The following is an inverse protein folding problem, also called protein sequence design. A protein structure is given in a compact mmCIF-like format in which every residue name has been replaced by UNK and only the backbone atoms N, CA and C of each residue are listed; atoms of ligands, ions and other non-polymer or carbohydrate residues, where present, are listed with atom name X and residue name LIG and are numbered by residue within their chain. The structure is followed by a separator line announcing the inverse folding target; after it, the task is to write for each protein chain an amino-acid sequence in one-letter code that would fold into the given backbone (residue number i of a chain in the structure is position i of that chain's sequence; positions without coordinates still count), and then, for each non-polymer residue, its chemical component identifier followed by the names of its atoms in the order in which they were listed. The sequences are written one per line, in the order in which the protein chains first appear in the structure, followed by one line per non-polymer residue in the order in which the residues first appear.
data_IF_427526277182
#
_entry.id   IF_427526277182
#
_cell.length_a   1.000
_cell.length_b   1.000
_cell.length_c   1.000
_cell.angle_alpha   90.00
_cell.angle_beta   90.00
_cell.angle_gamma   90.00
#
_symmetry.space_group_name_H-M   'P 1'
#
loop_
_entity.id
_entity.type
_entity.pdbx_description
1 polymer ?
#
# COMPACT_ATOMS: atom_id res chain seq x y z
N UNK A 1 -31.99 2.07 19.84
CA UNK A 1 -31.15 3.01 20.46
C UNK A 1 -29.63 2.40 20.17
N UNK A 2 -29.27 1.19 20.53
CA UNK A 2 -27.76 0.46 20.64
C UNK A 2 -27.87 0.20 19.05
N UNK A 3 -28.75 -0.01 17.88
CA UNK A 3 -28.41 -0.62 16.79
C UNK A 3 -28.02 0.86 15.80
N UNK A 4 -28.61 2.13 16.18
CA UNK A 4 -28.10 3.51 15.84
C UNK A 4 -26.73 3.89 16.42
N UNK A 5 -26.32 3.39 17.26
CA UNK A 5 -25.22 3.41 18.24
C UNK A 5 -23.94 3.01 17.44
N UNK A 6 -24.53 1.52 17.26
CA UNK A 6 -23.39 0.71 16.64
C UNK A 6 -22.91 0.78 14.94
N UNK A 7 -24.47 1.45 14.23
CA UNK A 7 -24.20 1.52 12.83
C UNK A 7 -23.11 3.35 13.11
N UNK A 8 -23.53 4.36 13.32
CA UNK A 8 -22.86 5.54 13.83
C UNK A 8 -21.82 5.21 14.20
N UNK A 9 -21.11 4.33 15.20
CA UNK A 9 -19.40 3.95 15.46
C UNK A 9 -18.89 3.60 13.99
N UNK A 10 -19.66 2.64 13.28
CA UNK A 10 -18.64 2.18 12.29
C UNK A 10 -19.04 3.00 11.26
N UNK A 11 -20.04 3.44 10.83
CA UNK A 11 -18.92 5.26 9.68
C UNK A 11 -18.17 5.87 10.27
N UNK A 12 -18.20 6.23 11.75
CA UNK A 12 -16.95 6.71 12.03
C UNK A 12 -15.91 6.40 11.84
N UNK A 13 -16.03 5.51 12.32
CA UNK A 13 -14.31 4.13 11.92
C UNK A 13 -14.19 4.33 10.68
N UNK A 14 -14.94 4.03 10.05
CA UNK A 14 -14.95 3.85 8.40
C UNK A 14 -14.25 5.48 7.58
N UNK A 15 -15.11 6.31 8.35
CA UNK A 15 -14.34 8.39 7.87
C UNK A 15 -13.18 8.02 8.34
N UNK A 16 -12.59 8.19 9.67
CA UNK A 16 -11.64 8.62 10.16
C UNK A 16 -10.45 7.36 9.47
N UNK A 17 -11.00 6.13 8.79
CA UNK A 17 -10.00 5.75 8.22
C UNK A 17 -9.49 5.93 6.85
N UNK A 18 -10.31 6.65 6.56
CA UNK A 18 -10.90 7.23 4.89
C UNK A 18 -9.72 8.40 5.10
N UNK A 19 -9.81 9.65 6.09
CA UNK A 19 -9.05 10.81 6.13
C UNK A 19 -7.09 10.33 6.93
N UNK A 20 -7.49 9.19 7.63
CA UNK A 20 -6.00 9.01 7.72
C UNK A 20 -5.45 8.41 6.41
N UNK A 21 -6.07 7.70 5.35
CA UNK A 21 -5.32 7.37 4.02
C UNK A 21 -5.33 8.62 2.88
N UNK A 22 -6.05 9.31 3.36
CA UNK A 22 -5.73 10.90 2.87
C UNK A 22 -4.60 11.55 3.09
N UNK A 23 -4.56 11.80 4.30
CA UNK A 23 -3.26 12.65 4.89
C UNK A 23 -1.87 11.59 4.50
N UNK A 24 -2.26 10.42 4.87
CA UNK A 24 -1.04 9.55 4.54
C UNK A 24 -0.54 9.45 3.37
N UNK A 25 -1.49 9.38 2.34
CA UNK A 25 -0.97 9.37 1.11
C UNK A 25 -0.08 11.16 0.82
N UNK A 26 -1.13 12.25 1.31
CA UNK A 26 -0.29 13.25 0.89
C UNK A 26 1.48 12.92 1.73
N UNK A 27 1.42 12.59 3.02
CA UNK A 27 2.75 13.08 3.47
C UNK A 27 3.82 11.51 2.64
N UNK A 28 3.51 10.72 1.96
CA UNK A 28 3.80 9.43 1.01
C UNK A 28 4.72 10.14 -0.21
N UNK A 29 4.25 11.20 -0.63
CA UNK A 29 3.98 12.08 -1.74
C UNK A 29 5.31 13.19 -1.29
N UNK A 30 5.58 13.85 0.04
CA UNK A 30 6.39 14.18 0.17
C UNK A 30 7.89 13.88 0.91
N UNK A 31 8.00 12.27 0.90
CA UNK A 31 8.66 11.40 1.35
C UNK A 31 9.32 10.74 0.04
N UNK A 32 10.32 11.25 -0.94
CA UNK A 32 10.67 10.48 -1.48
C UNK A 32 12.33 9.68 -1.28
N UNK A 33 11.75 8.46 -1.70
CA UNK A 33 12.60 7.51 -1.58
C UNK A 33 14.27 7.44 -2.08
N UNK A 34 14.07 8.30 -2.79
CA UNK A 34 15.39 8.83 -4.01
C UNK A 34 15.39 10.22 -4.11
N UNK A 35 16.43 10.98 -4.07
CA UNK A 35 16.81 12.36 -4.42
C UNK A 35 17.25 12.35 -5.57
N UNK A 36 17.10 13.08 -6.32
CA UNK A 36 17.49 13.06 -7.78
C UNK A 36 18.40 14.09 -7.97
N UNK A 37 19.65 13.89 -8.74
CA UNK A 37 20.09 15.17 -8.86
C UNK A 37 20.30 15.63 -10.20
N UNK A 38 19.41 15.37 -11.04
CA UNK A 38 19.11 15.89 -12.13
C UNK A 38 17.98 17.29 -11.78
N UNK A 39 17.79 18.41 -12.41
CA UNK A 39 16.74 19.62 -12.16
C UNK A 39 15.51 18.82 -12.72
N UNK A 40 14.87 19.38 -11.61
CA UNK A 40 13.18 19.42 -11.51
C UNK A 40 12.93 19.25 -13.23
N UNK A 41 12.79 20.07 -14.19
CA UNK A 41 12.49 20.19 -15.36
C UNK A 41 12.85 19.04 -16.07
N UNK A 42 14.25 18.38 -15.90
CA UNK A 42 14.35 17.09 -16.91
C UNK A 42 13.65 15.31 -16.60
N UNK A 43 12.42 16.20 -17.16
CA UNK A 43 11.52 14.42 -16.81
C UNK A 43 12.26 13.56 -17.41
N UNK A 44 12.84 13.22 -18.34
CA UNK A 44 13.53 12.09 -18.82
C UNK A 44 14.74 12.01 -18.07
N UNK A 45 15.36 12.78 -17.35
CA UNK A 45 16.86 12.58 -16.82
C UNK A 45 15.78 11.50 -15.19
N UNK A 46 15.43 12.15 -14.70
CA UNK A 46 14.32 11.82 -13.99
C UNK A 46 13.56 10.27 -13.89
N UNK A 47 13.23 10.15 -15.03
CA UNK A 47 12.70 8.69 -15.27
C UNK A 47 13.56 7.33 -15.18
N UNK A 48 14.87 8.14 -15.71
CA UNK A 48 15.50 6.99 -16.15
C UNK A 48 16.22 6.30 -14.56
N UNK A 49 16.54 7.82 -14.19
CA UNK A 49 17.03 7.33 -12.70
C UNK A 49 15.72 6.04 -11.82
N UNK A 50 14.66 6.65 -12.00
CA UNK A 50 14.03 5.71 -11.09
C UNK A 50 13.80 4.50 -11.96
N UNK A 51 13.53 3.97 -13.17
CA UNK A 51 13.74 2.90 -13.98
C UNK A 51 15.27 2.33 -13.25
N UNK A 52 16.23 3.08 -13.46
CA UNK A 52 17.39 2.64 -13.31
C UNK A 52 17.33 1.71 -11.40
N UNK A 53 16.84 2.85 -10.62
CA UNK A 53 16.51 2.57 -9.02
C UNK A 53 15.91 1.29 -9.06
N UNK A 54 14.92 1.23 -9.47
CA UNK A 54 13.53 -0.17 -9.88
C UNK A 54 14.31 -0.95 -10.34
N UNK A 55 14.95 -1.30 -11.60
CA UNK A 55 15.33 -2.61 -12.60
C UNK A 55 16.50 -3.43 -12.26
N UNK A 56 17.39 -2.16 -11.39
CA UNK A 56 19.22 -2.68 -11.33
C UNK A 56 19.10 -3.80 -10.46
N UNK A 57 18.74 -3.05 -8.73
CA UNK A 57 18.53 -4.28 -8.05
C UNK A 57 17.54 -5.62 -8.59
N UNK A 58 16.73 -6.19 -9.63
CA UNK A 58 16.42 -7.06 -10.19
C UNK A 58 17.33 -8.37 -10.75
N UNK A 59 18.08 -7.21 -11.88
CA UNK A 59 18.74 -7.92 -12.91
C UNK A 59 19.99 -8.73 -11.94
N UNK A 60 20.40 -8.45 -10.36
CA UNK A 60 21.39 -9.14 -9.97
C UNK A 60 21.30 -9.92 -9.23
N UNK A 61 19.59 -10.23 -8.14
CA UNK A 61 19.05 -10.41 -7.51
C UNK A 61 17.91 -11.16 -7.60
N UNK A 62 17.71 -12.67 -7.92
CA UNK A 62 16.52 -13.28 -8.35
C UNK A 62 15.86 -13.26 -6.83
N UNK A 63 15.92 -12.97 -5.62
CA UNK A 63 15.27 -12.69 -4.44
C UNK A 63 14.12 -11.27 -4.75
N UNK A 64 15.28 -10.45 -5.52
CA UNK A 64 14.55 -8.99 -5.12
C UNK A 64 13.08 -9.14 -6.28
N UNK A 65 14.29 -9.73 -7.44
CA UNK A 65 12.73 -9.72 -8.20
C UNK A 65 11.57 -10.57 -8.20
N UNK A 66 11.47 -11.63 -7.40
CA UNK A 66 10.08 -12.53 -6.90
C UNK A 66 9.68 -11.92 -5.95
N UNK A 67 9.98 -10.78 -5.11
CA UNK A 67 9.32 -10.05 -4.11
C UNK A 67 8.92 -8.79 -4.77
N UNK A 68 9.20 -8.40 -5.47
CA UNK A 68 8.61 -7.13 -6.59
C UNK A 68 7.76 -7.72 -7.60
N UNK A 69 7.96 -8.61 -7.93
CA UNK A 69 6.74 -9.25 -8.99
C UNK A 69 5.25 -9.93 -7.83
N UNK A 70 5.75 -10.07 -6.76
CA UNK A 70 4.45 -10.41 -5.82
C UNK A 70 4.01 -9.23 -5.32
N UNK A 71 4.91 -7.90 -4.86
CA UNK A 71 4.54 -6.62 -5.01
C UNK A 71 2.93 -6.21 -6.19
N UNK A 72 4.22 -6.21 -6.84
CA UNK A 72 2.82 -6.17 -7.86
C UNK A 72 1.41 -7.01 -8.07
N UNK A 73 1.71 -8.07 -8.41
CA UNK A 73 0.31 -8.67 -8.36
C UNK A 73 -0.55 -8.33 -7.01
N UNK A 74 0.13 -8.71 -6.06
CA UNK A 74 -0.30 -8.55 -4.44
C UNK A 74 -1.27 -7.40 -4.09
N UNK A 75 -0.86 -6.06 -4.89
CA UNK A 75 -1.37 -4.59 -4.92
C UNK A 75 -2.42 -4.66 -5.45
N UNK A 76 -2.64 -5.03 -6.91
CA UNK A 76 -3.24 -5.33 -7.88
C UNK A 76 -4.20 -5.95 -7.54
N UNK A 77 -4.12 -6.92 -6.69
CA UNK A 77 -5.64 -7.94 -6.43
C UNK A 77 -6.27 -7.49 -5.12
N UNK A 78 -5.31 -6.97 -4.79
CA UNK A 78 -6.05 -5.69 -3.30
C UNK A 78 -6.67 -4.42 -3.85
N UNK A 79 -6.57 -4.13 -4.95
CA UNK A 79 -7.10 -3.03 -5.55
C UNK A 79 -8.02 -3.43 -6.43
N UNK A 80 -8.07 -4.38 -6.80
CA UNK A 80 -9.66 -5.43 -7.23
C UNK A 80 -10.59 -5.79 -6.41
N UNK A 81 -9.85 -6.77 -5.08
CA UNK A 81 -11.02 -6.98 -4.05
C UNK A 81 -11.47 -5.73 -3.73
N UNK A 82 -10.58 -4.68 -3.22
CA UNK A 82 -11.87 -3.24 -2.70
C UNK A 82 -12.18 -2.80 -3.64
N UNK A 83 -11.96 -2.75 -4.71
CA UNK A 83 -13.03 -2.02 -5.89
C UNK A 83 -14.48 -3.05 -5.91
N UNK A 84 -14.48 -4.27 -5.68
CA UNK A 84 -15.22 -5.23 -6.15
C UNK A 84 -16.25 -6.10 -4.43
N UNK A 85 -15.81 -5.37 -3.27
CA UNK A 85 -15.79 -5.48 -2.05
C UNK A 85 -17.33 -5.45 -1.96
N UNK A 86 -17.85 -4.18 -2.34
CA UNK A 86 -19.50 -3.56 -1.74
C UNK A 86 -20.40 -4.41 -2.92
N UNK A 87 -19.66 -4.87 -3.92
CA UNK A 87 -20.35 -5.31 -4.92
C UNK A 87 -20.71 -7.18 -4.63
N UNK A 88 -19.74 -7.79 -4.27
CA UNK A 88 -20.12 -8.74 -3.48
C UNK A 88 -20.64 -9.11 -2.17
N UNK A 89 -20.49 -7.82 -1.20
CA UNK A 89 -21.33 -7.72 -0.08
C UNK A 89 -23.16 -7.96 -0.19
N UNK A 90 -23.00 -6.81 -1.26
CA UNK A 90 -24.65 -6.74 -1.82
C UNK A 90 -25.38 -7.79 -2.34
N UNK A 91 -24.34 -8.49 -2.92
CA UNK A 91 -25.05 -9.96 -3.12
C UNK A 91 -24.89 -11.55 -2.17
N UNK A 92 -24.84 -10.47 -0.84
CA UNK A 92 -24.74 -12.06 0.16
C UNK A 92 -23.77 -12.58 0.77
N UNK A 93 -22.73 -12.24 0.48
CA UNK A 93 -21.21 -12.64 0.55
C UNK A 93 -19.77 -11.81 1.91
N UNK A 94 -20.80 -11.14 2.63
CA UNK A 94 -20.02 -10.07 3.25
C UNK A 94 -18.73 -10.71 3.93
N UNK A 95 -18.80 -11.38 4.75
CA UNK A 95 -17.89 -12.31 5.15
C UNK A 95 -16.76 -12.51 4.11
N UNK A 96 -17.07 -13.17 3.36
CA UNK A 96 -15.82 -14.15 2.23
C UNK A 96 -15.26 -12.73 1.71
N UNK A 97 -16.07 -11.47 1.57
CA UNK A 97 -15.63 -10.76 0.84
C UNK A 97 -14.45 -9.90 1.67
N UNK A 98 -15.01 -9.80 2.66
CA UNK A 98 -13.60 -9.09 3.43
C UNK A 98 -12.62 -10.03 4.02
N UNK A 99 -12.53 -11.46 3.85
CA UNK A 99 -11.46 -12.17 4.22
C UNK A 99 -10.43 -12.23 3.12
N UNK A 100 -11.26 -12.05 1.79
CA UNK A 100 -10.59 -12.16 0.31
C UNK A 100 -9.70 -11.01 0.56
N UNK A 101 -10.64 -9.51 0.78
CA UNK A 101 -9.61 -8.66 0.88
C UNK A 101 -8.65 -8.30 1.94
N UNK A 102 -9.12 -8.59 3.36
CA UNK A 102 -7.76 -8.68 3.97
C UNK A 102 -6.49 -9.47 3.71
N UNK A 103 -6.62 -10.53 2.94
CA UNK A 103 -5.75 -11.75 2.41
C UNK A 103 -4.94 -10.98 1.83
N UNK A 104 -5.65 -10.48 0.71
CA UNK A 104 -4.89 -9.26 -0.52
C UNK A 104 -4.09 -8.54 0.16
N UNK A 105 -4.62 -8.02 1.04
CA UNK A 105 -3.55 -6.63 1.96
C UNK A 105 -2.50 -7.47 2.30
N UNK A 106 -3.05 -8.86 3.65
CA UNK A 106 -1.30 -9.66 4.08
C UNK A 106 -1.00 -9.79 2.78
N UNK A 107 -0.87 -10.26 2.05
CA UNK A 107 -0.15 -10.65 0.73
C UNK A 107 0.52 -9.24 0.37
N UNK A 108 -0.07 -8.03 0.06
CA UNK A 108 0.99 -6.69 -0.60
C UNK A 108 1.37 -6.52 0.78
N UNK A 109 0.89 -6.84 2.30
CA UNK A 109 2.12 -6.21 2.95
C UNK A 109 3.32 -7.12 3.38
N UNK A 110 3.08 -8.83 2.74
CA UNK A 110 4.33 -9.27 3.21
C UNK A 110 4.71 -8.84 1.70
N UNK A 111 4.87 -8.47 0.50
CA UNK A 111 5.56 -8.44 -0.42
C UNK A 111 6.22 -6.93 -0.69
N UNK A 112 5.56 -6.15 0.44
CA UNK A 112 5.81 -4.92 0.42
C UNK A 112 7.85 -4.80 1.27
N UNK A 113 7.99 -5.77 1.63
CA UNK A 113 9.46 -5.78 1.73
C UNK A 113 10.47 -5.69 0.36
N UNK A 114 9.84 -6.16 -0.75
CA UNK A 114 10.69 -5.37 -1.74
C UNK A 114 11.48 -4.47 -1.60
N UNK A 115 11.02 -3.03 -1.08
CA UNK A 115 11.49 -2.09 -0.76
C UNK A 115 12.79 -2.16 0.20
N UNK A 116 12.49 -2.52 0.99
CA UNK A 116 13.90 -3.08 1.90
C UNK A 116 15.12 -3.50 1.11
N UNK A 117 14.57 -4.71 0.44
CA UNK A 117 15.86 -5.76 -0.86
C UNK A 117 16.26 -4.77 -1.55
N UNK A 118 15.24 -3.89 -2.37
CA UNK A 118 16.10 -2.60 -3.02
C UNK A 118 16.47 -1.62 -2.14
N UNK A 119 16.18 -1.28 -1.34
CA UNK A 119 17.28 -0.31 -0.67
C UNK A 119 18.65 -0.98 -0.32
N UNK A 120 18.30 -2.07 0.35
CA UNK A 120 19.91 -3.14 1.00
C UNK A 120 21.01 -2.94 -0.50
N UNK A 121 20.38 -3.16 -1.25
CA UNK A 121 21.37 -3.70 -2.95
C UNK A 121 21.73 -2.15 -3.20
N UNK A 122 20.96 -1.02 -3.54
CA UNK A 122 21.89 0.03 -3.29
C UNK A 122 22.55 0.06 -2.49
N UNK A 123 22.84 0.54 -0.60
CA UNK A 123 23.41 0.46 0.34
C UNK A 123 25.06 -0.42 -0.25
N UNK A 124 25.30 -1.12 -0.69
CA UNK A 124 25.69 -2.19 -0.84
C UNK A 124 26.66 -1.96 -2.42
N UNK A 125 26.13 -1.03 -3.08
CA UNK A 125 26.32 -0.78 -4.26
C UNK A 125 26.71 0.59 -4.44
N UNK A 126 27.07 1.43 -3.68
CA UNK A 126 27.81 2.84 -3.58
C UNK A 126 28.49 3.28 -4.86
N UNK A 127 28.64 2.93 -5.87
CA UNK A 127 29.33 3.19 -6.87
C UNK A 127 28.27 3.87 -8.00
N UNK A 128 26.82 2.85 -7.71
CA UNK A 128 26.16 3.08 -8.54
C UNK A 128 25.49 4.31 -8.37
N UNK A 129 25.44 4.89 -7.73
CA UNK A 129 24.54 6.65 -7.53
C UNK A 129 24.57 7.92 -8.49
N UNK A 130 25.47 7.73 -9.15
CA UNK A 130 25.60 8.85 -10.12
C UNK A 130 24.40 9.82 -10.84
N UNK A 131 23.13 9.37 -10.59
CA UNK A 131 22.11 9.85 -11.42
C UNK A 131 21.07 10.03 -10.11
N UNK A 132 21.16 9.69 -8.69
CA UNK A 132 20.38 9.54 -7.36
C UNK A 132 21.19 9.48 -6.33
N UNK A 133 20.72 10.24 -5.24
CA UNK A 133 20.93 9.94 -3.67
C UNK A 133 19.76 9.07 -2.96
N UNK A 134 20.62 7.99 -2.46
CA UNK A 134 19.10 7.27 -1.46
C UNK A 134 18.44 8.52 -0.17
N UNK A 135 17.23 8.39 0.27
CA UNK A 135 16.98 9.02 1.27
C UNK A 135 17.95 8.50 2.33
N UNK A 136 16.83 8.95 3.71
CA UNK A 136 18.10 8.82 4.85
C UNK A 136 17.25 7.62 5.16
N UNK A 137 17.60 7.05 6.30
CA UNK A 137 17.35 5.45 6.93
C UNK A 137 15.85 5.99 7.19
N UNK A 138 15.96 7.19 8.09
CA UNK A 138 15.22 7.87 8.88
C UNK A 138 13.52 7.85 8.36
N UNK A 139 13.67 8.69 7.08
CA UNK A 139 12.82 8.57 5.99
C UNK A 139 12.49 7.62 5.21
N UNK A 140 13.00 6.73 5.02
CA UNK A 140 12.55 5.17 4.29
C UNK A 140 11.84 4.31 5.20
N UNK A 141 12.11 4.47 6.43
CA UNK A 141 11.52 3.64 7.77
C UNK A 141 10.27 4.43 8.20
N UNK A 142 10.19 5.49 7.96
CA UNK A 142 8.53 6.63 8.31
C UNK A 142 8.02 6.00 7.02
N UNK A 143 8.36 6.23 5.47
CA UNK A 143 7.33 5.65 4.07
C UNK A 143 7.61 3.96 4.63
N UNK A 144 8.13 3.14 5.22
CA UNK A 144 7.57 1.84 5.13
C UNK A 144 6.48 1.49 6.16
N UNK A 145 6.31 2.23 7.72
CA UNK A 145 5.61 2.16 8.23
C UNK A 145 4.07 3.11 7.99
N UNK A 146 4.09 3.75 7.27
CA UNK A 146 3.25 4.63 6.66
C UNK A 146 2.22 3.72 5.45
N UNK A 147 3.27 3.07 4.52
CA UNK A 147 2.56 2.42 3.25
C UNK A 147 1.52 0.96 4.51
N UNK A 148 2.69 0.82 5.64
CA UNK A 148 2.34 -0.42 6.37
C UNK A 148 0.55 -0.01 6.75
N UNK A 149 0.55 1.25 7.22
CA UNK A 149 -0.81 1.95 7.88
C UNK A 149 -1.58 1.76 6.91
N UNK A 150 -1.49 2.04 5.86
CA UNK A 150 -2.87 1.99 4.60
C UNK A 150 -3.04 0.85 4.49
N UNK A 151 -2.77 0.12 4.09
CA UNK A 151 -2.84 -1.71 4.76
C UNK A 151 -3.72 -2.36 5.39
N UNK A 152 -3.61 -1.75 6.83
CA UNK A 152 -4.30 -1.66 8.44
C UNK A 152 -5.38 -0.78 8.29
N UNK A 153 -5.50 0.38 7.31
CA UNK A 153 -6.71 1.01 7.60
C UNK A 153 -7.41 0.42 6.40
N UNK A 154 -7.04 0.19 4.85
CA UNK A 154 -7.73 -0.81 4.14
C UNK A 154 -8.49 -1.62 4.63
N UNK A 155 -8.21 -2.97 6.22
CA UNK A 155 -8.40 -3.79 6.64
C UNK A 155 -9.36 -3.51 7.50
N UNK A 156 -9.12 -1.99 7.93
CA UNK A 156 -10.37 -1.64 9.38
C UNK A 156 -11.64 -1.60 8.42
N UNK A 157 -11.71 -1.21 7.25
CA UNK A 157 -12.66 -0.25 6.69
C UNK A 157 -13.30 -1.91 6.21
N UNK A 158 -12.37 -2.89 5.54
CA UNK A 158 -12.97 -4.15 5.16
C UNK A 158 -14.09 -4.49 6.12
N UNK A 159 -13.63 -4.73 7.25
CA UNK A 159 -13.86 -5.29 8.62
C UNK A 159 -15.25 -4.12 8.91
N UNK A 160 -15.30 -3.25 9.22
CA UNK A 160 -16.35 -2.31 9.53
C UNK A 160 -17.09 -2.23 8.51
N UNK A 161 -17.15 -2.18 7.14
CA UNK A 161 -18.37 -2.98 5.84
C UNK A 161 -19.12 -4.37 6.09
N UNK A 162 -18.07 -5.12 6.75
CA UNK A 162 -18.84 -6.49 6.97
C UNK A 162 -19.98 -6.37 7.86
N UNK A 163 -19.19 -5.77 9.39
CA UNK A 163 -19.81 -5.95 10.33
C UNK A 163 -21.15 -5.09 10.18
N UNK A 164 -21.09 -3.90 9.49
CA UNK A 164 -22.08 -3.11 8.91
C UNK A 164 -23.03 -4.11 8.28
N UNK A 165 -22.80 -4.38 7.29
CA UNK A 165 -23.38 -5.47 6.35
C UNK A 165 -24.38 -6.86 7.12
N UNK A 166 -23.31 -7.29 7.49
CA UNK A 166 -24.00 -8.45 8.71
C UNK A 166 -24.87 -8.03 9.41
N UNK A 167 -25.35 -6.73 10.22
CA UNK A 167 -25.43 -6.73 11.32
C UNK A 167 -26.84 -5.38 10.72
N UNK A 168 -26.66 -4.68 9.61
CA UNK A 168 -27.74 -3.75 9.34
C UNK A 168 -28.59 -3.90 8.18
N UNK A 169 -27.63 -4.68 6.97
CA UNK A 169 -27.38 -5.02 5.52
C UNK A 169 -28.88 -6.45 4.94
N UNK A 170 -28.84 -7.10 6.16
CA UNK A 170 -30.26 -8.26 6.51
C UNK A 170 -31.67 -7.88 6.33
N UNK A 171 -32.03 -6.59 6.15
CA UNK A 171 -33.29 -6.26 5.50
C UNK A 171 -34.24 -6.36 4.17
N UNK A 172 -33.49 -7.60 3.74
CA UNK A 172 -34.42 -8.04 2.29
C UNK A 172 -35.47 -9.11 2.70
#
# INVERSE_FOLDING_TARGET
MQSNSVANTLSTVIFIALINLFIIGLVILCLPSIKMRASFFNLRARINARKKYLLEPLKNNPTAKKYLIGYFISSFIAALSTGGQIFIMANGYPVEATIINCAAYGFTWWFSRTSKLTRNYWEQNKSGYSEFRLSSANVFWLKQILLKTILVDGMIISISLMTYMVCFGHNR
#
